data_IF_475962021139
#
_entry.id   IF_475962021139
#
_cell.length_a   1.000
_cell.length_b   1.000
_cell.length_c   1.000
_cell.angle_alpha   90.00
_cell.angle_beta   90.00
_cell.angle_gamma   90.00
#
_symmetry.space_group_name_H-M   'P 1'
#
loop_
_entity.id
_entity.type
_entity.pdbx_description
1 polymer ?
#
# COMPACT_ATOMS: atom_id res chain seq x y z
N UNK A 1 20.55 -15.76 -25.42
CA UNK A 1 21.08 -14.64 -25.30
C UNK A 1 20.57 -13.82 -26.34
N UNK A 2 19.26 -12.62 -25.78
CA UNK A 2 18.48 -11.85 -27.02
C UNK A 2 18.66 -11.29 -28.28
N UNK A 3 18.42 -11.17 -28.87
CA UNK A 3 18.78 -10.47 -30.27
C UNK A 3 18.60 -8.94 -29.89
N UNK A 4 17.58 -8.49 -28.92
CA UNK A 4 17.63 -6.93 -28.58
C UNK A 4 19.39 -6.81 -28.29
N UNK A 5 19.86 -7.61 -27.68
CA UNK A 5 21.21 -6.82 -26.92
C UNK A 5 22.18 -6.71 -28.01
N UNK A 6 22.24 -7.44 -29.07
CA UNK A 6 23.07 -7.59 -30.07
C UNK A 6 22.70 -6.23 -30.99
N UNK A 7 21.98 -5.93 -31.41
CA UNK A 7 21.86 -4.33 -31.77
C UNK A 7 21.77 -3.42 -30.69
N UNK A 8 21.21 -3.29 -29.84
CA UNK A 8 21.62 -2.13 -28.80
C UNK A 8 23.72 -1.89 -28.61
N UNK A 9 24.12 -3.05 -28.36
CA UNK A 9 25.97 -3.33 -28.76
C UNK A 9 26.24 -2.48 -30.08
N UNK A 10 25.03 -2.83 -31.13
CA UNK A 10 26.02 -1.78 -32.11
C UNK A 10 25.39 -0.45 -32.66
N UNK A 11 24.39 0.24 -31.65
CA UNK A 11 24.08 1.17 -31.80
C UNK A 11 25.04 2.15 -30.70
N UNK A 12 25.46 1.37 -29.96
CA UNK A 12 26.61 1.64 -28.53
C UNK A 12 27.74 1.71 -29.49
N UNK A 13 28.16 1.33 -30.44
CA UNK A 13 29.71 1.52 -30.92
C UNK A 13 29.44 2.39 -31.79
N UNK A 14 28.28 2.60 -32.87
CA UNK A 14 27.99 3.63 -33.85
C UNK A 14 28.01 4.79 -33.06
N UNK A 15 27.90 4.94 -31.24
CA UNK A 15 27.55 6.70 -30.41
C UNK A 15 29.17 6.81 -30.21
N UNK A 16 29.80 5.71 -29.91
CA UNK A 16 31.28 5.91 -29.16
C UNK A 16 32.27 6.58 -30.31
N UNK A 17 32.14 5.89 -32.08
CA UNK A 17 32.57 6.01 -33.26
C UNK A 17 32.47 7.78 -33.69
N UNK A 18 30.98 8.15 -32.94
CA UNK A 18 30.51 9.92 -33.15
C UNK A 18 31.47 10.79 -32.01
N UNK A 19 31.38 9.97 -30.99
CA UNK A 19 32.07 11.07 -30.04
C UNK A 19 33.90 11.49 -30.23
N UNK A 20 34.35 10.17 -30.66
CA UNK A 20 35.76 10.49 -30.99
C UNK A 20 36.21 11.39 -32.63
N UNK A 21 35.21 12.15 -32.70
CA UNK A 21 35.39 12.96 -33.74
C UNK A 21 35.78 14.47 -33.20
N UNK A 22 37.14 14.45 -33.31
CA UNK A 22 37.94 16.19 -33.34
C UNK A 22 37.44 17.36 -32.81
N UNK A 23 38.16 17.46 -31.61
CA UNK A 23 38.37 18.98 -30.95
C UNK A 23 38.69 19.95 -31.85
N UNK A 24 37.52 21.06 -31.71
CA UNK A 24 38.20 22.59 -31.01
C UNK A 24 37.08 23.17 -30.61
N UNK A 25 37.25 24.19 -30.21
CA UNK A 25 36.94 25.37 -29.44
C UNK A 25 35.51 25.36 -28.29
N UNK A 26 35.54 25.56 -27.21
CA UNK A 26 34.90 25.91 -26.56
C UNK A 26 33.79 27.11 -26.88
N UNK A 27 32.42 26.99 -26.08
CA UNK A 27 31.76 28.10 -26.12
C UNK A 27 30.56 27.22 -24.56
N UNK A 28 30.47 27.89 -23.50
CA UNK A 28 30.43 26.61 -22.35
C UNK A 28 28.79 27.02 -22.35
N UNK A 29 27.79 27.38 -23.23
CA UNK A 29 26.59 28.02 -23.37
C UNK A 29 25.69 26.66 -23.56
N UNK A 30 26.39 25.55 -24.38
CA UNK A 30 25.26 24.67 -24.62
C UNK A 30 24.85 23.13 -23.85
N UNK A 31 25.42 23.28 -22.75
CA UNK A 31 25.45 22.29 -21.34
C UNK A 31 24.14 21.96 -20.86
N UNK A 32 23.03 23.04 -21.40
CA UNK A 32 21.92 23.12 -20.62
C UNK A 32 20.94 22.31 -21.57
N UNK A 33 20.89 21.66 -22.52
CA UNK A 33 20.17 20.55 -23.65
C UNK A 33 20.43 18.91 -23.33
N UNK A 34 20.86 18.59 -22.79
CA UNK A 34 20.96 17.11 -22.42
C UNK A 34 21.23 16.40 -20.97
N UNK A 35 19.89 16.64 -20.74
CA UNK A 35 19.96 15.94 -19.51
C UNK A 35 18.44 16.03 -18.89
N UNK A 36 17.29 15.15 -19.30
CA UNK A 36 15.74 15.62 -18.76
C UNK A 36 15.06 14.16 -19.73
N UNK A 37 15.40 13.09 -19.89
CA UNK A 37 15.29 11.89 -19.72
C UNK A 37 15.36 10.55 -18.51
N UNK A 38 14.91 11.02 -17.64
CA UNK A 38 15.34 9.96 -16.90
C UNK A 38 13.96 9.22 -16.81
N UNK A 39 13.60 7.92 -17.33
CA UNK A 39 12.37 7.53 -17.87
C UNK A 39 12.31 7.16 -16.11
N UNK A 40 10.93 7.50 -15.71
CA UNK A 40 10.87 7.05 -14.47
C UNK A 40 10.12 5.56 -14.63
N UNK A 41 11.18 4.51 -14.40
CA UNK A 41 10.74 3.42 -14.57
C UNK A 41 9.56 2.62 -13.49
N UNK A 42 8.46 2.85 -13.42
CA UNK A 42 7.04 3.19 -12.18
C UNK A 42 6.95 1.81 -12.62
N UNK A 43 7.98 0.79 -11.94
CA UNK A 43 7.75 -0.76 -11.43
C UNK A 43 6.48 -1.00 -10.95
N UNK A 44 5.25 -1.20 -11.61
CA UNK A 44 4.06 -1.69 -11.06
C UNK A 44 4.07 -3.07 -10.03
N UNK A 45 4.00 -2.24 -8.75
CA UNK A 45 4.47 -3.13 -7.59
C UNK A 45 3.52 -4.17 -7.37
N UNK A 46 4.18 -5.39 -8.05
CA UNK A 46 2.36 -6.58 -7.41
C UNK A 46 2.47 -7.03 -5.98
N UNK A 47 0.85 -6.45 -5.18
CA UNK A 47 0.23 -6.77 -4.34
C UNK A 47 -0.23 -7.83 -4.18
N UNK A 48 -0.34 -8.84 -3.91
CA UNK A 48 -1.21 -10.33 -3.56
C UNK A 48 -2.55 -9.53 -2.14
N UNK A 49 -3.57 -10.52 -2.72
CA UNK A 49 -4.56 -10.24 -1.46
C UNK A 49 -3.90 -11.10 -0.21
N UNK A 50 -4.25 -10.92 1.09
CA UNK A 50 -3.69 -11.43 2.57
C UNK A 50 -5.10 -12.31 2.64
N UNK A 51 -4.56 -13.69 3.14
CA UNK A 51 -5.49 -14.71 2.90
C UNK A 51 -5.17 -15.50 4.20
N UNK A 52 -6.24 -16.44 4.78
CA UNK A 52 -6.20 -17.33 5.46
C UNK A 52 -5.09 -18.86 5.37
N UNK A 53 -5.09 -18.74 3.85
CA UNK A 53 -4.05 -19.63 2.59
C UNK A 53 -2.84 -18.77 2.59
N UNK A 54 -2.40 -18.17 2.84
CA UNK A 54 -1.37 -17.46 2.59
C UNK A 54 -0.41 -17.76 4.02
N UNK A 55 -1.35 -16.80 4.96
CA UNK A 55 -0.70 -17.00 6.47
C UNK A 55 -0.74 -18.41 7.00
N UNK A 56 -1.10 -19.61 6.55
CA UNK A 56 -0.52 -21.06 6.89
C UNK A 56 0.21 -21.80 6.27
N UNK A 57 0.32 -21.12 5.10
CA UNK A 57 1.18 -21.87 3.54
C UNK A 57 2.63 -21.03 4.14
N UNK A 58 2.86 -19.86 4.28
CA UNK A 58 4.07 -19.20 4.58
C UNK A 58 4.39 -19.58 6.54
N UNK A 59 3.69 -19.56 6.95
CA UNK A 59 3.80 -20.26 8.66
C UNK A 59 4.13 -18.96 9.54
N UNK A 60 3.10 -17.89 9.21
CA UNK A 60 2.75 -16.24 9.12
C UNK A 60 2.56 -16.11 10.77
N UNK A 61 3.33 -16.40 11.74
CA UNK A 61 3.19 -16.30 13.24
C UNK A 61 2.72 -15.01 13.35
N UNK A 62 2.59 -14.42 14.81
CA UNK A 62 2.17 -13.39 15.08
C UNK A 62 3.42 -12.16 14.95
N UNK A 63 4.43 -13.08 15.21
CA UNK A 63 5.89 -11.74 15.51
C UNK A 63 6.22 -11.51 13.96
N UNK A 64 5.98 -12.48 12.86
CA UNK A 64 6.32 -12.30 11.50
C UNK A 64 5.43 -11.10 11.17
N UNK A 65 3.93 -11.38 11.41
CA UNK A 65 2.76 -10.62 10.68
C UNK A 65 2.69 -9.14 11.41
N UNK A 66 3.79 -8.94 12.62
CA UNK A 66 3.79 -7.80 13.17
C UNK A 66 5.27 -6.75 12.10
N UNK A 67 5.89 -7.77 11.41
CA UNK A 67 7.32 -7.07 10.63
C UNK A 67 6.35 -6.89 8.84
N UNK A 68 5.49 -7.49 8.94
CA UNK A 68 4.89 -7.26 6.89
C UNK A 68 4.88 -5.84 7.63
N UNK A 69 4.45 -5.31 5.68
CA UNK A 69 3.88 -4.04 5.57
C UNK A 69 2.75 -4.40 4.82
N UNK A 70 1.37 -3.98 5.52
CA UNK A 70 0.18 -4.34 4.63
C UNK A 70 -0.06 -3.07 4.16
N UNK A 71 -0.83 -3.26 2.85
CA UNK A 71 -1.54 -2.31 2.18
C UNK A 71 -2.90 -2.55 1.72
N UNK A 72 -4.33 -1.77 1.20
CA UNK A 72 -5.30 -1.74 1.53
C UNK A 72 -5.70 -1.61 -0.49
N UNK A 73 -6.84 -2.75 -0.98
CA UNK A 73 -7.28 -2.66 -2.18
C UNK A 73 -7.76 -1.89 -2.99
N UNK A 74 -8.45 -0.57 -2.03
CA UNK A 74 -9.20 0.48 -2.44
C UNK A 74 -8.82 1.08 -1.15
N UNK A 75 -9.63 2.74 -1.30
CA UNK A 75 -9.01 3.69 -0.54
C UNK A 75 -10.18 3.60 0.31
N UNK A 76 -10.07 4.02 1.68
CA UNK A 76 -10.80 4.15 2.79
C UNK A 76 -11.64 4.70 3.20
N UNK A 77 -12.49 5.76 3.47
CA UNK A 77 -12.76 7.11 3.85
C UNK A 77 -14.01 6.39 5.09
N UNK A 78 -13.38 7.28 6.26
CA UNK A 78 -13.98 7.24 7.54
C UNK A 78 -14.86 8.89 7.74
N UNK A 79 -15.92 8.99 8.07
CA UNK A 79 -16.43 10.27 8.32
C UNK A 79 -16.93 9.76 10.25
N UNK A 80 -17.08 11.45 10.06
CA UNK A 80 -17.61 11.22 11.52
C UNK A 80 -18.45 12.86 11.63
N UNK A 81 -19.80 13.11 11.77
CA UNK A 81 -20.70 14.30 12.06
C UNK A 81 -20.73 14.67 13.58
N UNK A 82 -20.13 15.96 14.31
CA UNK A 82 -20.70 16.21 15.15
C UNK A 82 -21.52 17.31 15.36
N UNK A 83 -22.76 17.20 15.97
CA UNK A 83 -23.59 18.24 15.85
C UNK A 83 -23.07 19.80 16.68
N UNK A 84 -22.73 21.02 16.43
CA UNK A 84 -22.15 21.52 17.08
C UNK A 84 -23.27 21.74 18.17
N UNK A 85 -22.96 23.20 18.75
CA UNK A 85 -23.67 23.85 20.10
C UNK A 85 -24.58 25.22 19.33
N UNK A 86 -25.59 25.05 19.68
CA UNK A 86 -26.41 25.71 19.28
C UNK A 86 -26.46 27.11 20.52
N UNK A 87 -26.06 28.11 19.98
CA UNK A 87 -25.49 29.62 21.33
C UNK A 87 -26.92 30.18 20.45
N UNK A 88 -26.79 31.19 21.72
CA UNK A 88 -28.02 32.51 21.49
C UNK A 88 -27.52 33.20 22.14
N UNK A 89 -27.01 34.34 21.69
CA UNK A 89 -27.00 35.52 21.84
C UNK A 89 -27.49 36.62 21.77
N UNK A 90 -27.11 38.11 22.13
CA UNK A 90 -27.80 39.51 21.93
C UNK A 90 -26.34 39.76 21.39
N UNK A 91 -26.64 40.66 20.40
CA UNK A 91 -25.33 41.79 19.56
C UNK A 91 -25.91 43.21 20.61
N UNK A 92 -24.81 44.10 20.05
CA UNK A 92 -24.84 45.41 21.13
C UNK A 92 -26.36 46.13 20.99
N UNK A 93 -26.80 45.53 19.72
CA UNK A 93 -28.61 46.38 19.46
C UNK A 93 -29.20 45.47 20.13
N UNK A 94 -28.97 44.79 20.96
CA UNK A 94 -30.06 43.23 21.85
C UNK A 94 -30.72 43.02 20.93
N UNK A 95 -30.44 42.71 19.39
CA UNK A 95 -30.90 41.50 18.92
C UNK A 95 -30.30 40.62 19.06
N UNK A 96 -31.36 38.91 18.58
CA UNK A 96 -31.02 37.94 19.41
C UNK A 96 -30.40 37.26 17.88
N UNK A 97 -29.06 36.79 18.24
CA UNK A 97 -28.24 36.13 17.21
C UNK A 97 -28.07 34.68 17.28
N UNK A 98 -28.65 33.46 16.61
CA UNK A 98 -28.89 32.04 16.72
C UNK A 98 -27.85 31.43 16.24
N UNK A 99 -26.70 30.88 16.33
CA UNK A 99 -25.61 30.56 15.58
C UNK A 99 -25.74 29.05 16.06
N UNK A 100 -25.70 28.02 14.64
CA UNK A 100 -25.20 26.16 15.31
C UNK A 100 -24.16 26.16 14.10
N UNK A 101 -23.09 25.44 14.36
CA UNK A 101 -22.15 24.77 14.42
C UNK A 101 -22.48 23.43 13.91
N UNK A 102 -21.46 23.09 12.99
CA UNK A 102 -21.49 21.62 12.52
C UNK A 102 -20.04 20.87 11.81
N UNK A 103 -20.02 20.06 12.95
CA UNK A 103 -18.30 19.87 11.96
C UNK A 103 -18.60 18.45 11.36
N UNK A 104 -17.45 18.36 10.08
CA UNK A 104 -17.61 16.90 9.90
C UNK A 104 -16.33 16.72 9.53
N UNK A 105 -16.21 15.59 10.35
CA UNK A 105 -14.14 15.29 10.03
C UNK A 105 -14.07 13.96 9.22
N UNK A 106 -13.14 14.35 8.32
CA UNK A 106 -13.16 12.99 6.65
C UNK A 106 -11.28 12.68 7.40
N UNK A 107 -11.32 11.40 7.07
CA UNK A 107 -10.32 11.06 7.49
C UNK A 107 -9.81 9.84 6.00
N UNK A 108 -9.27 9.95 4.89
CA UNK A 108 -9.02 9.16 3.94
C UNK A 108 -7.58 8.31 4.24
N UNK A 109 -7.77 7.07 4.04
CA UNK A 109 -6.62 6.40 3.86
C UNK A 109 -6.46 5.47 2.30
N UNK A 110 -5.84 6.17 1.67
CA UNK A 110 -5.28 5.57 0.72
C UNK A 110 -4.68 4.40 -0.15
N UNK A 111 -4.84 4.07 -0.79
CA UNK A 111 -4.11 2.38 -1.28
C UNK A 111 -2.89 1.65 -1.07
N UNK A 112 -2.50 3.23 -1.10
CA UNK A 112 -0.97 2.80 -1.35
C UNK A 112 -0.30 3.37 0.16
N UNK A 113 -0.98 3.34 0.74
CA UNK A 113 -0.55 3.98 2.33
C UNK A 113 0.15 2.70 3.25
N UNK A 114 1.12 2.66 3.24
CA UNK A 114 1.69 1.15 4.13
C UNK A 114 1.05 1.11 5.69
N UNK A 115 0.62 0.21 5.90
CA UNK A 115 0.14 -0.16 7.27
C UNK A 115 0.96 -1.48 7.67
N UNK A 116 0.64 -1.12 9.24
CA UNK A 116 1.74 -2.37 10.22
C UNK A 116 0.34 -3.30 10.78
N UNK A 117 0.81 -4.57 11.04
CA UNK A 117 -0.20 -5.04 11.89
C UNK A 117 0.37 -4.54 13.72
N UNK A 118 -0.61 -4.14 14.29
CA UNK A 118 -0.28 -4.06 15.85
C UNK A 118 -0.93 -4.74 16.35
N UNK A 119 -1.82 -5.48 16.39
CA UNK A 119 -2.32 -6.58 17.08
C UNK A 119 -3.21 -7.30 16.30
N UNK A 120 -2.63 -8.97 17.24
CA UNK A 120 -3.64 -10.32 16.64
C UNK A 120 -4.77 -10.40 16.86
N UNK A 121 -5.50 -10.45 16.49
CA UNK A 121 -7.30 -10.61 17.24
C UNK A 121 -7.18 -12.27 16.85
N UNK A 122 -8.64 -12.46 17.68
CA UNK A 122 -9.08 -13.87 17.44
C UNK A 122 -10.02 -13.83 16.04
N UNK A 123 -10.19 -15.12 15.72
CA UNK A 123 -11.37 -15.21 14.27
C UNK A 123 -10.60 -14.67 13.11
N UNK A 124 -9.28 -15.17 13.01
CA UNK A 124 -8.56 -14.48 11.79
C UNK A 124 -9.03 -13.02 11.87
N UNK A 125 -8.52 -12.03 12.73
CA UNK A 125 -8.85 -10.72 12.40
C UNK A 125 -7.20 -10.26 12.51
N UNK A 126 -6.82 -8.96 12.28
CA UNK A 126 -5.62 -8.54 12.27
C UNK A 126 -6.22 -7.05 12.60
N UNK A 127 -5.59 -6.45 13.90
CA UNK A 127 -5.87 -5.14 13.51
C UNK A 127 -4.46 -4.14 12.79
N UNK A 128 -4.79 -3.26 11.66
CA UNK A 128 -3.97 -2.65 11.22
C UNK A 128 -3.74 -1.28 10.78
N UNK A 129 -2.87 -1.03 11.96
CA UNK A 129 -2.29 1.20 11.87
C UNK A 129 -1.91 1.31 10.21
N UNK A 130 -2.56 2.37 9.65
CA UNK A 130 -2.11 3.29 8.98
C UNK A 130 -1.22 4.51 9.14
N UNK A 131 -1.35 4.45 10.72
CA UNK A 131 -1.13 6.04 11.07
C UNK A 131 -0.23 6.31 12.59
N UNK A 132 0.60 7.38 12.59
CA UNK A 132 1.52 7.50 13.72
C UNK A 132 1.74 6.56 14.78
N UNK A 133 0.03 6.37 15.50
CA UNK A 133 0.18 5.88 16.95
C UNK A 133 -0.69 4.59 16.61
N UNK A 134 -0.30 3.68 17.76
CA UNK A 134 -0.75 2.12 17.52
C UNK A 134 -2.32 1.88 18.01
N UNK A 135 -3.14 2.93 18.48
CA UNK A 135 -4.65 3.29 18.82
C UNK A 135 -5.45 3.67 17.45
N UNK A 136 -4.94 4.29 16.70
CA UNK A 136 -5.40 3.93 15.52
C UNK A 136 -5.43 2.72 14.58
N UNK A 137 -6.26 2.31 14.13
CA UNK A 137 -6.20 0.85 13.30
C UNK A 137 -7.71 0.72 12.73
N UNK A 138 -7.65 -0.20 11.89
CA UNK A 138 -8.65 -0.39 11.10
C UNK A 138 -8.32 -1.94 10.99
N UNK A 139 -10.07 -2.60 11.77
CA UNK A 139 -9.83 -3.99 11.84
C UNK A 139 -10.26 -4.62 10.29
N UNK A 140 -9.41 -5.92 10.10
CA UNK A 140 -9.12 -6.71 8.80
C UNK A 140 -9.70 -8.21 9.04
N UNK A 141 -10.59 -8.94 8.67
CA UNK A 141 -10.51 -10.28 8.90
C UNK A 141 -11.14 -11.20 8.07
N UNK A 142 -11.04 -12.63 8.07
CA UNK A 142 -12.07 -13.62 7.68
C UNK A 142 -12.78 -14.28 8.24
N UNK A 143 -13.34 -13.63 9.29
CA UNK A 143 -13.82 -14.93 10.31
C UNK A 143 -14.34 -16.20 9.69
N UNK A 144 -15.22 -16.38 8.58
CA UNK A 144 -15.46 -17.19 8.01
C UNK A 144 -14.79 -17.91 6.88
N UNK A 145 -13.73 -17.71 6.94
CA UNK A 145 -12.33 -18.41 6.03
C UNK A 145 -12.89 -18.76 4.44
N UNK A 146 -13.66 -17.43 4.21
CA UNK A 146 -14.58 -16.96 2.75
C UNK A 146 -13.06 -16.41 1.47
N UNK A 147 -12.11 -16.14 2.29
CA UNK A 147 -10.85 -15.60 1.63
C UNK A 147 -9.75 -14.63 2.12
N UNK A 148 -10.33 -13.38 1.30
CA UNK A 148 -9.47 -11.94 2.12
C UNK A 148 -9.88 -11.62 3.35
N UNK A 149 -9.01 -11.12 4.23
CA UNK A 149 -9.16 -10.27 4.68
C UNK A 149 -9.93 -8.77 4.65
N UNK A 150 -11.04 -8.88 4.74
CA UNK A 150 -11.77 -7.84 4.83
C UNK A 150 -12.08 -6.50 5.54
N UNK A 151 -12.45 -5.47 5.27
CA UNK A 151 -12.62 -4.51 6.56
C UNK A 151 -13.76 -4.55 6.87
N UNK A 152 -13.64 -5.20 8.67
CA UNK A 152 -14.56 -5.16 9.41
C UNK A 152 -15.12 -4.00 9.89
N UNK A 153 -16.57 -3.90 10.37
CA UNK A 153 -17.29 -3.14 11.12
C UNK A 153 -17.86 -3.40 12.28
N UNK A 154 -18.20 -2.78 13.21
CA UNK A 154 -19.11 -3.21 14.56
C UNK A 154 -20.58 -3.31 13.70
N UNK A 155 -20.99 -2.55 13.03
CA UNK A 155 -21.89 -2.47 12.44
C UNK A 155 -22.14 -2.38 10.96
N UNK A 156 -22.96 -2.83 10.54
CA UNK A 156 -22.76 -1.70 8.71
C UNK A 156 -24.88 -1.75 8.62
N UNK A 157 -24.70 -0.71 7.87
CA UNK A 157 -26.22 -0.29 7.51
C UNK A 157 -26.00 0.98 6.36
N UNK A 158 -26.82 0.60 5.84
CA UNK A 158 -26.70 1.40 4.49
C UNK A 158 -25.68 1.83 3.48
N UNK A 159 -24.52 0.59 3.73
CA UNK A 159 -23.32 0.28 3.13
C UNK A 159 -22.25 1.09 4.02
N UNK A 160 -23.04 1.60 5.09
CA UNK A 160 -21.80 2.35 5.77
C UNK A 160 -21.98 1.58 7.56
N UNK A 161 -20.29 1.40 7.35
CA UNK A 161 -19.81 0.77 8.74
C UNK A 161 -19.21 1.29 9.85
N UNK A 162 -20.12 1.33 10.69
CA UNK A 162 -19.54 1.85 12.11
C UNK A 162 -18.23 1.03 12.65
N UNK A 163 -17.20 1.83 13.20
CA UNK A 163 -16.04 1.72 13.69
C UNK A 163 -15.86 2.60 14.84
N UNK A 164 -15.26 1.66 16.13
CA UNK A 164 -14.01 2.54 17.07
C UNK A 164 -13.39 2.93 16.25
N UNK A 165 -12.49 4.15 16.47
CA UNK A 165 -11.21 4.65 15.57
C UNK A 165 -10.18 5.58 16.82
N UNK A 166 -9.43 5.82 16.80
CA UNK A 166 -8.80 6.52 18.12
C UNK A 166 -9.57 6.68 19.04
N UNK A 167 -11.00 5.86 19.85
CA UNK A 167 -11.56 6.12 20.71
C UNK A 167 -12.71 6.91 20.31
N UNK A 168 -12.83 7.55 19.61
CA UNK A 168 -13.77 7.94 18.94
C UNK A 168 -14.83 7.37 17.80
N UNK A 169 -16.30 7.23 17.93
CA UNK A 169 -16.48 6.21 16.90
C UNK A 169 -16.91 7.54 15.33
N UNK A 170 -16.22 6.76 13.84
CA UNK A 170 -16.80 6.91 13.23
C UNK A 170 -17.23 5.94 12.10
N UNK A 171 -17.52 6.72 10.71
CA UNK A 171 -18.44 5.85 9.89
C UNK A 171 -17.24 5.18 8.70
N UNK A 172 -17.25 3.95 7.80
CA UNK A 172 -16.56 3.83 7.04
C UNK A 172 -17.57 4.14 5.64
N UNK A 173 -17.36 5.06 4.67
CA UNK A 173 -18.02 5.49 3.61
C UNK A 173 -18.21 4.29 2.64
N UNK A 174 -19.41 4.17 1.85
CA UNK A 174 -19.55 2.92 1.26
C UNK A 174 -18.58 2.54 -0.04
N UNK A 175 -17.74 3.65 -0.37
CA UNK A 175 -16.43 3.55 -1.67
C UNK A 175 -15.59 2.53 -0.59
N UNK A 176 -15.41 2.55 0.54
CA UNK A 176 -14.20 1.43 1.25
C UNK A 176 -14.94 0.12 1.86
N UNK A 177 -15.98 0.29 1.67
CA UNK A 177 -16.73 -0.92 2.72
C UNK A 177 -16.13 -2.79 1.88
N UNK A 178 -15.98 -2.25 0.89
CA UNK A 178 -15.01 -3.73 -0.06
C UNK A 178 -13.61 -3.77 0.50
N UNK A 179 -12.93 -2.74 0.78
CA UNK A 179 -11.69 -3.26 1.09
C UNK A 179 -11.01 -4.30 1.56
N UNK A 180 -9.87 -4.82 1.31
CA UNK A 180 -9.40 -5.94 1.42
C UNK A 180 -7.47 -5.81 1.98
N UNK A 181 -7.09 -6.52 2.83
CA UNK A 181 -6.02 -6.13 3.01
C UNK A 181 -5.04 -7.40 1.66
N UNK A 182 -3.90 -6.24 1.21
CA UNK A 182 -2.84 -6.64 0.60
C UNK A 182 -1.17 -6.77 0.94
N UNK A 183 -0.65 -7.47 0.70
CA UNK A 183 1.01 -7.32 0.94
C UNK A 183 1.87 -7.70 -0.65
N UNK A 184 3.17 -7.57 -0.61
CA UNK A 184 4.15 -7.55 -1.04
C UNK A 184 4.84 -8.82 -1.00
N UNK A 185 4.67 -9.94 -2.03
CA UNK A 185 5.45 -10.94 -2.13
C UNK A 185 6.41 -11.37 -2.72
N UNK A 186 8.22 -10.96 -2.02
CA UNK A 186 8.90 -11.27 -3.02
C UNK A 186 9.69 -12.58 -2.73
N UNK A 187 9.20 -13.32 -4.01
CA UNK A 187 9.94 -14.38 -4.65
C UNK A 187 11.39 -14.48 -4.46
N UNK A 188 12.24 -15.01 -3.52
CA UNK A 188 13.94 -14.92 -4.32
C UNK A 188 14.42 -16.56 -4.74
N UNK A 189 14.38 -16.66 -6.12
CA UNK A 189 14.24 -18.13 -6.73
C UNK A 189 16.02 -18.63 -6.25
N UNK A 190 16.22 -19.01 -5.02
CA UNK A 190 18.10 -19.50 -4.76
C UNK A 190 18.15 -21.08 -5.28
N UNK A 191 18.62 -21.13 -6.55
CA UNK A 191 18.51 -22.80 -6.99
C UNK A 191 19.80 -23.09 -6.52
N UNK A 192 19.65 -23.98 -5.39
CA UNK A 192 21.35 -25.32 -5.66
C UNK A 192 21.05 -26.51 -6.06
N UNK A 193 21.61 -26.40 -7.16
CA UNK A 193 21.49 -27.48 -7.96
C UNK A 193 23.23 -28.76 -7.75
N UNK A 194 22.08 -29.35 -7.58
CA UNK A 194 23.72 -30.55 -7.13
C UNK A 194 23.58 -31.95 -8.31
N UNK A 195 24.52 -31.61 -9.19
CA UNK A 195 24.19 -32.80 -10.42
C UNK A 195 25.47 -34.06 -9.60
N UNK A 196 24.83 -34.96 -9.22
CA UNK A 196 25.79 -36.18 -9.46
C UNK A 196 25.42 -36.75 -10.68
N UNK A 197 27.18 -37.28 -11.52
CA UNK A 197 26.57 -38.09 -12.42
C UNK A 197 27.02 -39.30 -12.27
N UNK A 198 25.86 -40.68 -12.39
CA UNK A 198 26.30 -41.84 -12.39
C UNK A 198 27.53 -42.67 -13.07
N UNK A 199 28.07 -43.24 -12.49
CA UNK A 199 29.16 -43.88 -13.19
C UNK A 199 28.81 -45.39 -13.45
N UNK A 200 27.90 -45.68 -13.50
CA UNK A 200 27.32 -47.39 -13.84
C UNK A 200 28.00 -48.16 -12.55
N UNK A 201 27.88 -49.52 -12.61
CA UNK A 201 27.70 -50.50 -11.43
C UNK A 201 27.88 -52.23 -12.29
N UNK A 202 28.80 -52.95 -12.69
CA UNK A 202 29.04 -53.77 -13.61
C UNK A 202 28.82 -55.17 -12.28
N UNK A 203 28.55 -56.09 -12.46
CA UNK A 203 28.45 -57.42 -11.77
C UNK A 203 30.15 -58.05 -11.76
N UNK A 204 30.06 -59.03 -10.47
CA UNK A 204 31.46 -59.36 -10.45
C UNK A 204 30.63 -61.02 -10.73
#
# INVERSE_FOLDING_TARGET
MNSFVLEQLLLIKKFFKLINMKSTRLSKTLIILGLGVVTVLSGCQSTTPFTNTVRTQYNLDEAKLKKMQFYISTDITLQRGERGVKTQELDEDGKLIVSSSASLDNILVDAKTPGVCVKVLSGNKLAISFFETDDQYLVFGDPNNRGRYNLMGAEWKAGKGKINFGGKTYYILPGGAGAYLKFELKKVKDYKTTTKKAKGRTIN
#
